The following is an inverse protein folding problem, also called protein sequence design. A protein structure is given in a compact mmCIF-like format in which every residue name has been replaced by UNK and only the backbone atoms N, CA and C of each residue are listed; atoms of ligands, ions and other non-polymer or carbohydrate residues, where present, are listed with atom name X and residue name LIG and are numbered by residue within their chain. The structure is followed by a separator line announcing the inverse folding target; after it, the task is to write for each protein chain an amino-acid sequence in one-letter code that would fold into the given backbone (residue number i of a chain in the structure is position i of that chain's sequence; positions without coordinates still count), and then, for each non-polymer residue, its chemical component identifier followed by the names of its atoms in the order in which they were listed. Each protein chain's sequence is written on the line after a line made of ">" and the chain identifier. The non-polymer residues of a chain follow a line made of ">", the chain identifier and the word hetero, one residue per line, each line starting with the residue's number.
data_IF_264821041513
#
_entry.id   IF_264821041513
#
_cell.length_a   1.000
_cell.length_b   1.000
_cell.length_c   1.000
_cell.angle_alpha   90.00
_cell.angle_beta   90.00
_cell.angle_gamma   90.00
#
_symmetry.space_group_name_H-M   'P 1'
#
loop_
_entity.id
_entity.type
_entity.pdbx_description
1 polymer ?
#
# COMPACT_ATOMS: atom_id res chain seq x y z
N UNK A 1 -23.23 -13.68 -11.11
CA UNK A 1 -23.13 -13.12 -10.51
C UNK A 1 -23.13 -11.91 -10.36
N UNK A 2 -23.63 -11.84 -9.25
CA UNK A 2 -24.27 -10.56 -9.65
C UNK A 2 -23.38 -9.74 -8.41
N UNK A 3 -22.05 -9.88 -8.27
CA UNK A 3 -20.97 -9.40 -7.51
C UNK A 3 -20.18 -8.63 -9.38
N UNK A 4 -20.84 -9.23 -10.42
CA UNK A 4 -19.41 -8.62 -11.55
C UNK A 4 -20.83 -7.32 -11.58
N UNK A 5 -21.50 -7.40 -11.16
CA UNK A 5 -22.77 -6.02 -10.88
C UNK A 5 -22.13 -4.36 -10.26
N UNK A 6 -21.73 -5.26 -8.87
CA UNK A 6 -21.04 -4.35 -8.08
C UNK A 6 -20.18 -3.99 -8.24
N UNK A 7 -19.98 -2.57 -8.15
CA UNK A 7 -18.21 -2.09 -8.17
C UNK A 7 -17.41 -2.42 -7.09
N UNK A 8 -16.85 -2.73 -7.36
CA UNK A 8 -15.40 -3.04 -6.12
C UNK A 8 -14.73 -2.32 -6.02
N UNK A 9 -14.82 -2.12 -4.16
CA UNK A 9 -13.95 -0.74 -3.92
C UNK A 9 -12.30 -1.28 -3.77
N UNK A 10 -12.16 -2.21 -3.79
CA UNK A 10 -11.10 -3.25 -3.95
C UNK A 10 -10.19 -3.86 -5.15
N UNK A 11 -8.98 -3.86 -5.49
CA UNK A 11 -8.62 -4.81 -6.40
C UNK A 11 -7.60 -5.61 -6.19
N UNK A 12 -7.37 -6.73 -6.38
CA UNK A 12 -6.28 -7.48 -5.32
C UNK A 12 -5.40 -7.04 -6.77
N UNK A 13 -3.73 -7.04 -6.03
CA UNK A 13 -2.87 -6.67 -7.08
C UNK A 13 -1.30 -7.68 -6.73
N UNK A 14 -1.21 -8.30 -7.67
CA UNK A 14 0.25 -9.21 -6.75
C UNK A 14 1.22 -8.49 -7.45
N UNK A 15 2.01 -8.64 -6.20
CA UNK A 15 3.47 -7.76 -5.98
C UNK A 15 4.51 -8.36 -5.30
N UNK A 16 5.68 -8.56 -6.10
CA UNK A 16 6.76 -9.09 -5.35
C UNK A 16 7.54 -8.36 -4.45
N UNK A 17 7.89 -8.97 -2.92
CA UNK A 17 8.39 -7.96 -2.08
C UNK A 17 9.97 -8.98 -1.92
N UNK A 18 10.98 -8.39 -1.97
CA UNK A 18 12.36 -8.61 -1.74
C UNK A 18 12.05 -9.00 -0.16
N UNK A 19 12.77 -10.59 0.32
CA UNK A 19 12.53 -10.94 1.12
C UNK A 19 13.01 -9.81 2.68
N UNK A 20 14.12 -9.36 1.91
CA UNK A 20 14.86 -8.05 2.98
C UNK A 20 13.86 -7.26 3.36
N UNK A 21 12.57 -6.70 2.42
CA UNK A 21 11.44 -6.02 2.45
C UNK A 21 10.33 -6.59 3.89
N UNK A 22 9.81 -7.64 3.29
CA UNK A 22 9.29 -8.37 4.06
C UNK A 22 9.35 -8.36 5.32
N UNK A 23 11.04 -8.78 6.19
CA UNK A 23 11.65 -8.67 7.23
C UNK A 23 11.60 -7.66 7.93
N UNK A 24 11.42 -6.70 6.88
CA UNK A 24 11.65 -5.21 7.69
C UNK A 24 9.97 -5.04 8.21
N UNK A 25 9.53 -5.10 7.17
CA UNK A 25 7.92 -4.37 7.53
C UNK A 25 7.44 -5.38 8.74
N UNK A 26 8.01 -6.66 8.98
CA UNK A 26 7.37 -7.42 9.95
C UNK A 26 7.66 -6.69 11.22
N UNK A 27 9.16 -6.21 11.68
CA UNK A 27 10.08 -5.64 12.16
C UNK A 27 9.12 -4.46 12.82
N UNK A 28 8.99 -3.50 11.61
CA UNK A 28 7.67 -2.54 12.12
C UNK A 28 6.35 -2.46 12.80
N UNK A 29 5.79 -4.01 11.75
CA UNK A 29 4.37 -4.18 12.90
C UNK A 29 4.90 -4.79 13.93
N UNK A 30 5.68 -5.16 14.34
CA UNK A 30 5.94 -5.53 15.93
C UNK A 30 6.07 -4.93 16.33
N UNK A 31 6.55 -3.79 16.37
CA UNK A 31 7.15 -2.72 16.87
C UNK A 31 5.75 -2.05 17.47
N UNK A 32 5.16 -2.03 16.12
CA UNK A 32 3.24 -1.46 16.34
C UNK A 32 2.49 -1.52 17.16
N UNK A 33 2.58 -3.17 17.04
CA UNK A 33 1.71 -3.92 17.87
C UNK A 33 0.43 -4.31 17.76
N UNK A 34 -0.53 -3.61 16.27
CA UNK A 34 -1.75 -3.63 16.16
C UNK A 34 -2.12 -3.56 15.03
N UNK A 35 -0.56 -3.59 14.04
CA UNK A 35 -1.32 -3.23 12.73
C UNK A 35 -1.18 -4.56 11.97
N UNK A 36 -1.83 -4.71 10.53
CA UNK A 36 -1.88 -5.88 10.24
C UNK A 36 -1.11 -5.81 8.45
N UNK A 37 -0.74 -6.34 8.11
CA UNK A 37 0.39 -6.06 6.96
C UNK A 37 -0.30 -5.24 6.01
N UNK A 38 -1.49 -5.80 5.56
CA UNK A 38 -2.08 -4.83 4.33
C UNK A 38 -2.35 -3.36 5.13
N UNK A 39 -2.92 -3.46 6.06
CA UNK A 39 -3.08 -1.95 6.51
C UNK A 39 -2.11 -1.10 6.98
N UNK A 40 -0.77 -2.04 6.87
CA UNK A 40 0.76 -0.82 7.15
C UNK A 40 1.12 -0.44 5.45
N UNK A 41 0.96 -1.92 4.62
CA UNK A 41 1.32 -1.28 3.25
C UNK A 41 0.45 -0.19 2.37
N UNK A 42 -1.11 -0.34 3.00
CA UNK A 42 -1.96 0.92 2.36
C UNK A 42 -1.51 2.04 2.80
N UNK A 43 -1.26 2.23 4.41
CA UNK A 43 -0.76 3.43 4.49
C UNK A 43 0.50 4.12 3.72
N UNK A 44 1.16 3.17 3.71
CA UNK A 44 2.84 3.59 2.74
C UNK A 44 2.44 3.88 1.70
N UNK A 45 1.27 2.72 0.89
CA UNK A 45 1.56 3.50 -0.51
C UNK A 45 0.54 4.96 -0.66
N UNK A 46 -0.36 5.28 0.76
CA UNK A 46 -0.75 6.59 0.82
C UNK A 46 -0.02 7.50 0.47
N UNK A 47 1.11 7.46 1.97
CA UNK A 47 2.07 8.15 2.01
C UNK A 47 3.01 8.96 0.83
N UNK A 48 3.04 7.41 -0.41
CA UNK A 48 4.04 7.71 -1.13
C UNK A 48 3.31 8.78 -2.19
N UNK A 49 1.80 8.27 -2.19
CA UNK A 49 0.86 9.10 -3.42
C UNK A 49 1.39 10.23 -3.17
N UNK A 50 0.69 11.06 -1.62
CA UNK A 50 0.95 11.84 -0.92
C UNK A 50 2.22 12.97 -1.74
N UNK A 51 3.51 12.06 -1.69
CA UNK A 51 4.60 12.81 -1.56
C UNK A 51 4.66 13.00 -3.10
N UNK A 52 4.20 11.97 -4.13
CA UNK A 52 4.62 12.09 -5.18
C UNK A 52 3.59 13.09 -5.98
N UNK A 53 2.40 13.46 -5.86
CA UNK A 53 1.53 14.64 -6.03
C UNK A 53 2.08 15.97 -5.81
N UNK A 54 2.77 15.67 -4.37
CA UNK A 54 3.36 16.82 -4.32
C UNK A 54 4.06 17.49 -4.96
N UNK A 55 5.18 16.51 -5.40
CA UNK A 55 6.20 16.57 -6.08
C UNK A 55 5.83 16.54 -8.06
N UNK A 56 4.50 16.25 -8.30
CA UNK A 56 4.12 16.59 -9.51
C UNK A 56 3.75 17.42 -9.82
N UNK A 57 3.50 18.51 -9.14
CA UNK A 57 3.43 19.74 -9.83
C UNK A 57 4.55 20.62 -10.53
N UNK A 58 5.88 20.08 -10.48
CA UNK A 58 6.80 20.61 -11.14
C UNK A 58 7.50 19.50 -12.23
N UNK A 59 6.66 18.45 -11.85
CA UNK A 59 7.17 17.37 -12.66
C UNK A 59 5.90 17.95 -14.15
N UNK A 60 5.19 17.40 -14.23
CA UNK A 60 4.80 17.96 -14.65
C UNK A 60 4.51 18.73 -16.10
N UNK A 61 4.88 17.88 -16.38
CA UNK A 61 5.19 18.40 -17.43
C UNK A 61 4.65 18.57 -17.99
#
# INVERSE_FOLDING_TARGET
>A
MSSKNRPRRTTTRNIRFPNQMIEQINIALDQKGSENFSAWVIEACRRRLSTERSGMNYIIK
#
